data_IF_724020581775
#
_entry.id   IF_724020581775
#
_cell.length_a   1.000
_cell.length_b   1.000
_cell.length_c   1.000
_cell.angle_alpha   90.00
_cell.angle_beta   90.00
_cell.angle_gamma   90.00
#
_symmetry.space_group_name_H-M   'P 1'
#
loop_
_entity.id
_entity.type
_entity.pdbx_description
1 polymer ?
#
# COMPACT_ATOMS: atom_id res chain seq x y z
N UNK A 1 3.94 18.41 18.68
CA UNK A 1 3.26 17.49 19.68
C UNK A 1 1.88 17.29 19.88
N UNK A 2 1.26 15.76 19.91
CA UNK A 2 -0.11 16.14 19.53
C UNK A 2 -0.75 16.03 20.99
N UNK A 3 -0.87 17.42 21.77
CA UNK A 3 -1.70 17.32 22.87
C UNK A 3 -3.19 16.94 23.14
N UNK A 4 -3.41 15.77 23.86
CA UNK A 4 -4.54 15.29 23.65
C UNK A 4 -5.45 16.38 24.21
N UNK A 5 -6.71 16.49 24.10
CA UNK A 5 -7.46 17.38 24.59
C UNK A 5 -7.56 17.81 25.90
N UNK A 6 -7.03 18.57 26.55
CA UNK A 6 -7.39 18.43 28.04
C UNK A 6 -8.70 18.89 28.48
N UNK A 7 -8.85 19.67 27.61
CA UNK A 7 -10.69 20.57 28.44
C UNK A 7 -11.60 19.53 28.20
N UNK A 8 -11.46 18.37 27.15
CA UNK A 8 -12.39 17.12 27.59
C UNK A 8 -12.64 16.39 28.96
N UNK A 9 -13.23 15.84 29.71
CA UNK A 9 -13.64 14.99 31.07
C UNK A 9 -12.91 13.33 30.09
N UNK A 10 -12.59 12.66 31.11
CA UNK A 10 -12.73 10.87 30.73
C UNK A 10 -14.10 10.95 29.93
N UNK A 11 -14.68 11.35 30.56
CA UNK A 11 -16.84 10.99 30.07
C UNK A 11 -16.69 10.94 28.62
N UNK A 12 -16.35 12.01 28.70
CA UNK A 12 -16.60 13.15 27.44
C UNK A 12 -15.44 12.14 26.23
N UNK A 13 -14.44 11.51 26.64
CA UNK A 13 -13.55 11.54 25.81
C UNK A 13 -13.74 9.58 25.45
N UNK A 14 -14.15 9.19 26.33
CA UNK A 14 -15.12 7.78 25.94
C UNK A 14 -16.01 7.81 25.30
N UNK A 15 -17.16 8.98 25.40
CA UNK A 15 -18.21 8.99 24.43
C UNK A 15 -17.84 9.13 22.76
N UNK A 16 -16.41 9.74 22.71
CA UNK A 16 -16.54 10.08 21.41
C UNK A 16 -15.69 8.60 21.34
N UNK A 17 -14.48 8.21 21.53
CA UNK A 17 -14.33 6.82 21.49
C UNK A 17 -15.53 5.69 20.97
N UNK A 18 -16.21 5.66 22.01
CA UNK A 18 -17.24 4.54 21.35
C UNK A 18 -18.13 5.26 19.98
N UNK A 19 -18.66 6.30 19.65
CA UNK A 19 -19.21 6.46 18.71
C UNK A 19 -17.98 6.29 17.21
N UNK A 20 -16.58 7.01 17.62
CA UNK A 20 -15.84 6.81 16.59
C UNK A 20 -15.64 5.33 15.98
N UNK A 21 -15.61 3.93 17.49
CA UNK A 21 -15.44 2.53 16.93
C UNK A 21 -16.75 2.33 16.44
N UNK A 22 -17.88 2.91 16.68
CA UNK A 22 -19.18 2.36 16.21
C UNK A 22 -19.50 2.98 14.71
N UNK A 23 -18.34 3.68 14.45
CA UNK A 23 -18.07 4.49 12.71
C UNK A 23 -19.09 5.50 12.64
N UNK A 24 -19.36 6.05 13.74
CA UNK A 24 -20.43 7.41 14.08
C UNK A 24 -19.71 8.91 13.10
N UNK A 25 -20.42 8.92 11.98
CA UNK A 25 -20.19 10.15 10.83
C UNK A 25 -20.26 11.51 11.48
N UNK A 26 -20.95 11.63 12.17
CA UNK A 26 -21.53 12.87 13.19
C UNK A 26 -20.86 13.16 14.29
N UNK A 27 -19.52 12.71 14.35
CA UNK A 27 -18.38 13.58 15.30
C UNK A 27 -17.63 14.26 13.95
N UNK A 28 -17.61 14.27 12.37
CA UNK A 28 -16.97 15.31 12.10
C UNK A 28 -18.01 16.25 11.27
N UNK A 29 -19.01 16.08 11.09
CA UNK A 29 -20.05 16.91 10.45
C UNK A 29 -21.60 16.65 10.48
N UNK A 30 -22.53 17.50 10.51
CA UNK A 30 -23.47 17.45 10.63
C UNK A 30 -24.23 17.29 9.19
N UNK A 31 -23.74 17.18 8.64
CA UNK A 31 -24.22 17.30 6.75
C UNK A 31 -24.21 15.72 6.59
N UNK A 32 -25.53 15.77 5.52
CA UNK A 32 -25.80 14.40 5.45
C UNK A 32 -24.99 13.64 4.05
N UNK A 33 -24.80 14.47 3.12
CA UNK A 33 -23.64 14.10 2.31
C UNK A 33 -22.65 13.60 2.33
N UNK A 34 -21.83 14.92 3.41
CA UNK A 34 -20.39 14.76 3.87
C UNK A 34 -20.41 13.50 5.02
N UNK A 35 -21.41 12.78 5.79
CA UNK A 35 -21.66 11.77 6.31
C UNK A 35 -21.73 10.65 5.89
N UNK A 36 -22.37 10.35 4.73
CA UNK A 36 -22.24 9.66 3.65
C UNK A 36 -20.92 9.24 3.28
N UNK A 37 -19.66 10.25 2.54
CA UNK A 37 -18.81 10.02 2.46
C UNK A 37 -17.54 9.74 3.33
N UNK A 38 -18.13 10.21 4.42
CA UNK A 38 -17.14 9.80 5.93
C UNK A 38 -17.36 8.17 6.32
N UNK A 39 -18.69 7.37 5.88
CA UNK A 39 -18.72 6.04 6.27
C UNK A 39 -18.33 5.26 5.36
N UNK A 40 -17.99 5.88 3.33
CA UNK A 40 -17.74 5.43 2.54
C UNK A 40 -15.78 4.61 3.10
N UNK A 41 -15.47 5.66 3.60
CA UNK A 41 -13.97 5.94 4.22
C UNK A 41 -13.59 5.32 5.56
N UNK A 42 -14.42 4.70 6.11
CA UNK A 42 -13.87 4.33 7.65
C UNK A 42 -13.77 2.87 6.98
N UNK A 43 -13.84 2.07 5.98
CA UNK A 43 -13.21 0.31 5.66
C UNK A 43 -11.92 0.49 6.41
N UNK A 44 -11.00 1.55 6.78
CA UNK A 44 -9.38 1.30 7.44
C UNK A 44 -9.70 0.59 8.81
N UNK A 45 -10.41 0.92 9.36
CA UNK A 45 -10.98 0.38 10.61
C UNK A 45 -10.73 -1.44 11.30
N UNK A 46 -11.35 -1.84 10.25
CA UNK A 46 -11.38 -3.33 9.97
C UNK A 46 -10.12 -4.13 9.33
N UNK A 47 -9.34 -3.09 8.90
CA UNK A 47 -8.12 -3.78 8.29
C UNK A 47 -7.13 -4.77 9.07
N UNK A 48 -6.93 -4.68 10.22
CA UNK A 48 -6.39 -5.82 11.60
C UNK A 48 -7.15 -6.79 11.15
N UNK A 49 -8.54 -7.09 11.45
CA UNK A 49 -8.84 -8.19 11.38
C UNK A 49 -8.97 -9.07 10.00
N UNK A 50 -9.22 -8.06 8.67
CA UNK A 50 -9.19 -8.48 7.78
C UNK A 50 -7.90 -8.83 7.06
N UNK A 51 -6.68 -8.47 7.63
CA UNK A 51 -5.28 -8.81 7.26
C UNK A 51 -5.11 -9.92 7.54
N UNK A 52 -5.69 -10.44 8.67
CA UNK A 52 -4.67 -11.32 10.09
C UNK A 52 -5.46 -12.65 9.34
N UNK A 53 -6.70 -12.60 9.15
CA UNK A 53 -7.33 -13.59 7.93
C UNK A 53 -6.27 -13.67 6.20
N UNK A 54 -5.41 -12.70 5.68
CA UNK A 54 -4.86 -12.94 4.57
C UNK A 54 -3.42 -13.34 4.90
N UNK A 55 -3.28 -13.15 6.04
CA UNK A 55 -1.85 -12.97 6.40
C UNK A 55 -0.80 -14.78 6.11
N UNK A 56 -1.76 -15.74 6.12
CA UNK A 56 -1.20 -17.01 5.72
C UNK A 56 -0.78 -17.20 4.55
N UNK A 57 -2.06 -16.99 3.24
CA UNK A 57 -1.95 -16.19 1.94
C UNK A 57 -0.39 -15.44 1.53
N UNK A 58 -0.33 -14.35 2.17
CA UNK A 58 0.48 -13.11 1.61
C UNK A 58 2.00 -14.09 1.80
N UNK A 59 1.90 -14.81 3.53
CA UNK A 59 3.43 -15.22 3.82
C UNK A 59 3.86 -16.62 2.62
N UNK A 60 2.90 -17.45 2.65
CA UNK A 60 2.95 -18.62 1.60
C UNK A 60 3.53 -18.02 0.20
N UNK A 61 2.94 -16.81 -0.48
CA UNK A 61 3.40 -16.26 -1.67
C UNK A 61 4.91 -15.51 -1.39
N UNK A 62 5.01 -14.89 -0.52
CA UNK A 62 6.31 -14.58 -0.44
C UNK A 62 7.47 -16.01 -0.07
N UNK A 63 7.53 -16.84 -0.06
CA UNK A 63 7.81 -17.74 0.47
C UNK A 63 8.09 -18.71 -1.00
N UNK A 64 7.06 -18.67 -2.01
CA UNK A 64 6.95 -19.36 -2.96
C UNK A 64 7.76 -18.34 -4.10
N UNK A 65 7.68 -17.07 -3.88
CA UNK A 65 8.56 -16.06 -4.38
C UNK A 65 9.92 -16.48 -4.01
N UNK A 66 10.80 -16.13 -3.32
CA UNK A 66 11.69 -16.62 -2.63
C UNK A 66 12.44 -18.41 -2.95
N UNK A 67 11.44 -19.43 -2.95
CA UNK A 67 11.60 -20.31 -3.37
C UNK A 67 12.02 -20.81 -5.10
N UNK A 68 11.02 -19.66 -5.49
CA UNK A 68 11.70 -19.54 -7.13
C UNK A 68 12.80 -19.43 -7.37
N UNK A 69 13.15 -18.09 -6.64
CA UNK A 69 14.49 -17.69 -6.32
C UNK A 69 14.54 -15.77 -7.36
N UNK A 70 13.83 -15.26 -7.33
CA UNK A 70 13.48 -14.32 -7.77
C UNK A 70 14.48 -13.34 -6.47
N UNK A 71 15.09 -12.20 -7.06
CA UNK A 71 16.40 -11.63 -6.74
C UNK A 71 15.69 -10.23 -6.40
N UNK A 72 14.75 -9.33 -7.29
CA UNK A 72 13.78 -8.40 -7.16
C UNK A 72 12.35 -8.68 -7.36
N UNK A 73 11.63 -7.89 -6.62
CA UNK A 73 10.15 -7.04 -6.69
C UNK A 73 10.10 -6.03 -6.96
N UNK A 74 9.64 -5.66 -7.96
CA UNK A 74 9.20 -4.47 -8.67
C UNK A 74 7.65 -3.83 -8.47
N UNK A 75 7.85 -3.05 -7.27
CA UNK A 75 6.24 -2.31 -7.47
C UNK A 75 5.90 -1.28 -8.34
N UNK A 76 5.24 -1.62 -9.16
CA UNK A 76 4.81 -0.17 -10.40
C UNK A 76 3.40 0.42 -9.48
N UNK A 77 3.98 1.49 -9.02
CA UNK A 77 2.49 2.63 -8.18
C UNK A 77 2.41 3.85 -8.45
N UNK A 78 1.50 4.74 -7.45
CA UNK A 78 1.07 5.83 -7.70
C UNK A 78 1.02 6.47 -6.50
N UNK A 79 1.81 7.45 -5.48
CA UNK A 79 1.05 7.96 -4.29
C UNK A 79 0.55 6.90 -3.35
N UNK A 80 -0.53 6.73 -2.90
CA UNK A 80 -1.14 5.70 -2.01
C UNK A 80 -0.87 4.59 -1.89
N UNK A 81 -0.67 3.66 -3.21
CA UNK A 81 -0.18 2.09 -3.36
C UNK A 81 1.55 2.70 -3.52
N UNK A 82 2.23 3.56 -3.10
CA UNK A 82 3.42 3.48 -3.56
C UNK A 82 4.55 3.63 -2.08
N UNK A 83 3.89 4.62 -1.60
CA UNK A 83 4.35 5.23 -0.46
C UNK A 83 4.83 4.89 0.86
N UNK A 84 3.42 3.31 0.88
CA UNK A 84 3.58 2.71 2.47
C UNK A 84 4.67 1.63 1.90
N UNK A 85 4.64 1.03 1.15
CA UNK A 85 5.81 0.11 0.40
C UNK A 85 7.03 0.61 0.75
N UNK A 86 7.17 2.18 -0.18
CA UNK A 86 8.59 2.83 0.00
C UNK A 86 8.89 2.65 1.63
N UNK A 87 8.15 3.24 2.24
CA UNK A 87 9.08 3.59 4.13
C UNK A 87 8.97 2.05 4.44
N UNK A 88 8.12 0.99 4.56
CA UNK A 88 8.54 0.24 4.86
C UNK A 88 10.05 -0.74 4.37
N UNK A 89 9.74 -0.48 3.13
CA UNK A 89 11.03 -1.37 2.34
C UNK A 89 12.58 -0.59 2.89
N UNK A 90 12.32 0.78 2.95
CA UNK A 90 13.50 2.07 3.88
C UNK A 90 13.30 1.53 5.25
N UNK A 91 12.71 1.29 5.69
CA UNK A 91 13.05 1.17 7.07
C UNK A 91 13.57 -0.14 7.49
N UNK A 92 12.95 -1.49 6.81
CA UNK A 92 13.25 -2.29 7.30
C UNK A 92 14.18 -3.19 5.97
N UNK A 93 14.31 -3.19 4.95
CA UNK A 93 14.92 -3.99 3.89
C UNK A 93 14.61 -4.96 3.42
N UNK A 94 15.59 -5.75 2.72
CA UNK A 94 15.22 -7.02 2.34
C UNK A 94 15.76 -8.25 4.01
N UNK A 95 14.67 -9.22 3.80
CA UNK A 95 15.32 -10.17 4.61
C UNK A 95 16.54 -11.02 3.98
N UNK A 96 16.90 -11.92 4.71
CA UNK A 96 18.06 -12.97 3.70
C UNK A 96 17.05 -14.01 3.42
N UNK A 97 17.86 -14.10 1.99
CA UNK A 97 16.82 -15.29 0.94
C UNK A 97 15.80 -14.64 0.80
N UNK A 98 15.42 -13.63 0.25
CA UNK A 98 13.88 -12.64 0.09
C UNK A 98 14.27 -11.90 -1.18
N UNK A 99 13.40 -11.27 -1.99
CA UNK A 99 13.84 -10.44 -2.77
C UNK A 99 13.98 -9.03 -2.63
N UNK A 100 14.51 -8.33 -3.47
CA UNK A 100 14.76 -6.83 -2.90
C UNK A 100 13.48 -6.36 -3.33
N UNK A 101 12.88 -5.40 -2.66
CA UNK A 101 12.11 -4.57 -3.04
C UNK A 101 11.76 -3.34 -3.68
N UNK A 102 12.04 -3.17 -4.98
CA UNK A 102 12.06 -1.52 -5.26
C UNK A 102 10.48 -1.24 -5.73
N UNK A 103 10.52 0.10 -5.37
CA UNK A 103 9.17 1.17 -5.73
C UNK A 103 9.34 2.33 -6.52
N UNK A 104 8.72 1.71 -7.56
CA UNK A 104 8.55 2.87 -9.02
C UNK A 104 7.29 3.79 -8.62
N UNK A 105 7.89 4.52 -8.63
CA UNK A 105 6.76 5.89 -8.57
C UNK A 105 7.01 6.96 -9.29
N UNK A 106 7.40 6.89 -10.45
CA UNK A 106 7.84 7.73 -11.28
C UNK A 106 7.45 7.50 -12.61
N UNK A 107 7.30 8.62 -13.40
CA UNK A 107 7.03 9.03 -15.05
C UNK A 107 8.41 9.29 -16.09
N UNK A 108 9.29 9.38 -14.85
CA UNK A 108 10.51 10.09 -15.05
C UNK A 108 11.56 8.64 -16.07
N UNK A 109 11.52 8.99 -17.79
CA UNK A 109 12.11 7.87 -18.34
C UNK A 109 13.95 7.39 -18.05
N UNK A 110 14.20 8.57 -17.47
CA UNK A 110 16.25 8.03 -17.36
C UNK A 110 15.84 7.31 -16.08
N UNK A 111 14.96 7.42 -14.33
CA UNK A 111 15.21 6.94 -13.45
C UNK A 111 14.13 4.89 -14.00
N UNK A 112 13.22 5.19 -14.96
CA UNK A 112 12.40 4.13 -15.81
C UNK A 112 13.71 2.98 -16.46
N UNK A 113 14.44 3.21 -16.82
CA UNK A 113 15.34 2.95 -17.69
C UNK A 113 16.94 2.29 -17.27
N UNK A 114 16.92 3.54 -15.96
CA UNK A 114 18.10 3.08 -15.14
C UNK A 114 17.51 1.75 -13.78
N UNK A 115 16.32 1.69 -13.84
CA UNK A 115 15.85 0.53 -13.33
C UNK A 115 16.00 -0.47 -14.23
N UNK A 116 15.33 -1.04 -15.30
CA UNK A 116 15.48 -1.72 -15.88
C UNK A 116 16.81 -2.03 -16.56
N UNK A 117 17.74 -1.57 -16.62
CA UNK A 117 19.13 -2.33 -16.63
C UNK A 117 19.40 -2.81 -15.38
N UNK A 118 19.07 -2.72 -14.37
CA UNK A 118 19.43 -3.38 -13.08
C UNK A 118 18.46 -4.25 -13.00
N UNK A 119 17.84 -5.38 -13.62
CA UNK A 119 16.93 -6.05 -13.67
C UNK A 119 17.10 -7.29 -14.31
N UNK A 120 17.17 -8.39 -14.20
CA UNK A 120 16.79 -9.64 -14.72
C UNK A 120 15.46 -10.40 -15.24
N UNK A 121 15.03 -10.75 -16.31
CA UNK A 121 13.89 -10.94 -16.59
C UNK A 121 13.33 -12.21 -15.94
N UNK A 122 13.93 -13.06 -15.80
CA UNK A 122 13.85 -14.84 -14.95
C UNK A 122 14.51 -14.23 -13.59
N UNK A 123 14.52 -13.46 -12.96
CA UNK A 123 14.66 -12.97 -11.78
C UNK A 123 14.21 -12.10 -10.67
N UNK A 124 12.75 -11.16 -11.91
CA UNK A 124 12.61 -10.26 -11.08
C UNK A 124 10.89 -10.43 -11.37
N UNK A 125 10.16 -10.25 -10.20
CA UNK A 125 8.20 -9.77 -10.45
C UNK A 125 7.98 -8.49 -10.02
N UNK A 126 6.74 -8.28 -10.54
CA UNK A 126 6.20 -7.20 -11.36
C UNK A 126 5.35 -7.15 -10.49
N UNK A 127 4.71 -6.17 -9.84
CA UNK A 127 3.30 -5.72 -8.49
C UNK A 127 2.74 -4.60 -9.15
N UNK A 128 1.48 -4.39 -10.06
CA UNK A 128 0.82 -3.45 -10.16
C UNK A 128 -0.19 -3.35 -9.31
N UNK A 129 0.36 -1.84 -8.74
CA UNK A 129 -0.69 -1.48 -7.40
C UNK A 129 -1.25 0.08 -7.56
N UNK A 130 -2.63 -0.64 -8.20
CA UNK A 130 -3.92 0.45 -8.43
C UNK A 130 -5.09 -0.12 -7.90
N UNK A 131 -5.33 1.17 -6.85
CA UNK A 131 -7.15 0.54 -6.51
C UNK A 131 -8.25 0.33 -7.80
N UNK A 132 -7.83 1.96 -8.54
CA UNK A 132 -8.98 1.67 -9.85
C UNK A 132 -8.78 1.00 -10.74
N UNK A 133 -7.52 0.32 -11.06
CA UNK A 133 -6.96 -0.10 -12.34
C UNK A 133 -7.06 0.83 -13.13
N UNK A 134 -7.07 2.15 -13.34
CA UNK A 134 -7.37 2.90 -14.35
C UNK A 134 -5.90 3.95 -14.37
N UNK A 135 -5.31 4.29 -12.90
CA UNK A 135 -4.40 5.27 -13.08
C UNK A 135 -2.87 4.76 -14.20
N UNK A 136 -3.25 6.18 -15.24
CA UNK A 136 -2.04 5.84 -15.98
C UNK A 136 -0.81 5.94 -15.60
N UNK A 137 -0.50 6.22 -14.65
CA UNK A 137 1.16 5.39 -14.69
C UNK A 137 1.64 4.37 -14.09
N UNK A 138 0.87 3.68 -13.28
CA UNK A 138 1.39 2.22 -13.13
C UNK A 138 0.72 1.64 -14.12
N UNK A 139 -0.14 1.37 -14.78
CA UNK A 139 -0.55 1.04 -16.62
C UNK A 139 0.00 1.51 -17.52
N UNK A 140 0.71 2.42 -17.91
CA UNK A 140 2.08 2.76 -18.56
C UNK A 140 3.11 2.16 -18.41
N UNK A 141 3.95 2.19 -16.65
CA UNK A 141 4.87 0.97 -16.09
C UNK A 141 4.40 -0.19 -16.76
N UNK A 142 3.22 -0.64 -16.04
CA UNK A 142 3.07 -1.95 -16.61
C UNK A 142 2.73 -2.53 -18.04
N UNK A 143 2.60 -1.59 -18.95
CA UNK A 143 2.71 -1.40 -20.53
C UNK A 143 4.17 -1.96 -20.64
N UNK A 144 5.29 -1.23 -20.43
CA UNK A 144 6.15 -1.22 -20.56
C UNK A 144 6.81 -2.34 -20.33
N UNK A 145 6.85 -2.22 -18.91
CA UNK A 145 7.61 -3.86 -18.65
C UNK A 145 7.21 -4.71 -18.74
N UNK A 146 5.61 -5.05 -18.97
CA UNK A 146 5.32 -5.95 -19.47
C UNK A 146 5.65 -6.68 -21.51
N UNK A 147 6.21 -5.43 -22.14
CA UNK A 147 6.70 -5.54 -23.33
C UNK A 147 7.82 -6.32 -23.04
N UNK A 148 8.70 -5.38 -22.59
CA UNK A 148 10.14 -5.69 -21.95
C UNK A 148 10.22 -7.05 -21.51
N UNK A 149 9.24 -7.72 -20.91
CA UNK A 149 9.74 -9.04 -20.28
C UNK A 149 8.79 -10.40 -21.29
N UNK A 150 8.88 -9.79 -22.48
CA UNK A 150 8.10 -10.77 -23.82
C UNK A 150 9.96 -11.22 -24.64
N UNK A 151 10.72 -10.24 -24.74
CA UNK A 151 11.64 -10.64 -25.30
C UNK A 151 12.73 -11.27 -24.72
#
# INVERSE_FOLDING_TARGET
>A
MFVRPAYLTLEEKNAILRRFLERDPSLWSSDKDVQEAIKNRLGWMDCFDDMEERLPEIKSFAQEVADRGIEKVVLLGMGGSSLAPLVLSTIFGSSAGHPELKVLDTTDPDEIEKTQNGLKRDKTLFIVASKSGTTIEPNALFAFFWDWMKE
#
